data_IF_139502343654
#
_entry.id   IF_139502343654
#
_cell.length_a   1.000
_cell.length_b   1.000
_cell.length_c   1.000
_cell.angle_alpha   90.00
_cell.angle_beta   90.00
_cell.angle_gamma   90.00
#
_symmetry.space_group_name_H-M   'P 1'
#
loop_
_entity.id
_entity.type
_entity.pdbx_description
1 polymer ?
#
# COMPACT_ATOMS: atom_id res chain seq x y z
N UNK A 1 28.49 -23.69 8.94
CA UNK A 1 28.43 -22.15 9.54
C UNK A 1 29.33 -21.72 8.11
N UNK A 2 28.05 -20.86 7.20
CA UNK A 2 28.40 -20.45 5.76
C UNK A 2 28.06 -18.64 5.59
N UNK A 3 29.46 -18.11 5.74
CA UNK A 3 29.45 -16.87 5.89
C UNK A 3 28.36 -15.67 4.93
N UNK A 4 27.30 -15.16 5.65
CA UNK A 4 26.62 -14.73 4.85
C UNK A 4 27.24 -13.08 4.76
N UNK A 5 27.63 -12.57 4.16
CA UNK A 5 27.69 -11.15 3.57
C UNK A 5 26.72 -10.44 4.26
N UNK A 6 26.96 -9.40 5.41
CA UNK A 6 25.69 -8.82 5.54
C UNK A 6 26.00 -7.84 4.63
N UNK A 7 25.82 -7.37 3.16
CA UNK A 7 25.48 -6.55 2.85
C UNK A 7 25.24 -5.05 3.31
N UNK A 8 25.53 -4.12 3.66
CA UNK A 8 25.22 -3.14 4.43
C UNK A 8 25.87 -2.06 3.44
N UNK A 9 25.17 -0.78 3.53
CA UNK A 9 25.59 0.68 2.97
C UNK A 9 25.96 1.48 3.96
N UNK A 10 27.63 1.56 3.73
CA UNK A 10 28.02 2.73 4.29
C UNK A 10 27.86 4.49 4.45
N UNK A 11 27.39 4.97 5.37
CA UNK A 11 26.79 6.45 5.10
C UNK A 11 28.13 6.96 6.41
N UNK A 12 28.04 8.40 5.57
CA UNK A 12 28.64 9.23 6.31
C UNK A 12 27.58 10.21 6.77
N UNK A 13 27.92 10.72 8.40
CA UNK A 13 26.27 10.99 8.87
C UNK A 13 27.07 11.99 9.67
N UNK A 14 26.18 13.49 9.64
CA UNK A 14 26.88 14.81 9.81
C UNK A 14 26.07 15.12 11.59
N UNK A 15 26.44 14.93 12.46
CA UNK A 15 25.72 15.00 13.48
C UNK A 15 25.92 16.39 14.56
N UNK A 16 24.41 17.06 14.63
CA UNK A 16 25.36 17.87 16.00
C UNK A 16 25.22 17.35 17.61
N UNK A 17 26.44 17.46 17.75
CA UNK A 17 27.20 16.75 19.00
C UNK A 17 26.38 17.26 20.70
N UNK A 18 25.61 19.03 20.21
CA UNK A 18 25.00 19.92 21.34
C UNK A 18 23.44 19.10 21.74
N UNK A 19 22.76 18.27 20.11
CA UNK A 19 21.33 18.15 20.39
C UNK A 19 21.24 16.70 20.27
N UNK A 20 22.45 15.52 20.26
CA UNK A 20 22.41 14.51 19.25
C UNK A 20 21.34 14.28 17.90
N UNK A 21 21.78 15.21 17.56
CA UNK A 21 20.63 15.02 15.92
C UNK A 21 21.64 15.14 14.99
N UNK A 22 21.00 14.25 13.59
CA UNK A 22 21.40 14.24 12.30
C UNK A 22 21.14 15.48 11.39
N UNK A 23 22.05 15.86 11.28
CA UNK A 23 22.17 17.23 10.00
C UNK A 23 22.21 17.19 8.72
N UNK A 24 23.01 16.19 8.10
CA UNK A 24 22.99 15.80 7.17
C UNK A 24 23.54 14.35 6.91
N UNK A 25 22.68 13.40 6.17
CA UNK A 25 23.50 12.08 5.16
C UNK A 25 23.94 12.59 4.12
N UNK A 26 25.07 11.97 3.72
CA UNK A 26 26.09 11.66 2.52
C UNK A 26 26.13 10.13 2.23
N UNK A 27 25.41 9.71 0.99
CA UNK A 27 25.59 8.68 0.64
C UNK A 27 25.73 8.39 -1.12
N UNK A 28 26.18 7.34 -1.08
CA UNK A 28 25.87 6.78 -2.69
C UNK A 28 24.63 6.99 -3.19
N UNK A 29 24.11 6.48 -4.40
CA UNK A 29 23.13 5.89 -4.64
C UNK A 29 22.55 5.02 -4.41
N UNK A 30 23.09 3.68 -3.80
CA UNK A 30 22.99 2.66 -3.48
C UNK A 30 21.51 2.85 -2.30
N UNK A 31 21.71 3.66 -1.11
CA UNK A 31 20.74 4.57 0.11
C UNK A 31 19.64 4.89 -0.56
N UNK A 32 19.94 5.74 -1.90
CA UNK A 32 18.81 6.36 -2.62
C UNK A 32 17.83 5.91 -2.92
N UNK A 33 17.91 4.97 -3.84
CA UNK A 33 17.45 3.71 -4.38
C UNK A 33 16.65 2.98 -3.22
N UNK A 34 17.50 2.55 -2.01
CA UNK A 34 17.06 2.07 -0.53
C UNK A 34 15.69 2.87 -0.52
N UNK A 35 15.80 3.96 -0.27
CA UNK A 35 14.56 5.48 -0.03
C UNK A 35 13.92 5.29 -1.00
N UNK A 36 13.65 5.54 -2.19
CA UNK A 36 13.19 5.83 -3.18
C UNK A 36 11.95 4.69 -3.62
N UNK A 37 12.44 3.32 -3.24
CA UNK A 37 11.71 2.32 -3.17
C UNK A 37 10.44 2.10 -1.83
N UNK A 38 10.77 3.07 -0.93
CA UNK A 38 10.02 2.97 -0.10
C UNK A 38 8.49 3.17 -0.64
N UNK A 39 8.65 4.07 -1.35
CA UNK A 39 7.35 5.04 -2.28
C UNK A 39 6.30 3.65 -3.25
N UNK A 40 7.22 2.64 -3.41
CA UNK A 40 6.17 1.77 -4.10
C UNK A 40 5.80 0.18 -3.34
N UNK A 41 6.17 0.46 -2.21
CA UNK A 41 5.78 -0.94 -1.43
C UNK A 41 4.19 -0.75 -0.83
N UNK A 42 3.73 -1.80 -1.39
CA UNK A 42 2.13 -1.92 -0.73
C UNK A 42 1.90 -1.70 0.38
N UNK A 43 0.60 -1.00 1.17
CA UNK A 43 0.40 -1.29 2.86
C UNK A 43 0.38 -2.66 3.37
N UNK A 44 0.07 -3.21 2.96
CA UNK A 44 0.30 -4.57 3.34
C UNK A 44 1.56 -5.38 3.60
N UNK A 45 2.21 -5.37 2.67
CA UNK A 45 3.96 -5.17 2.65
C UNK A 45 4.50 -4.00 4.02
N UNK A 46 4.35 -3.27 3.97
CA UNK A 46 4.89 -2.24 5.32
C UNK A 46 4.35 -2.61 6.51
N UNK A 47 3.09 -3.31 6.81
CA UNK A 47 2.41 -4.00 7.93
C UNK A 47 3.06 -5.24 8.03
N UNK A 48 3.20 -6.03 7.38
CA UNK A 48 3.77 -7.24 7.52
C UNK A 48 5.57 -6.78 7.29
N UNK A 49 6.08 -6.16 7.30
CA UNK A 49 7.71 -5.63 7.88
C UNK A 49 7.29 -5.32 8.99
N UNK A 50 6.52 -4.27 9.45
CA UNK A 50 6.56 -3.40 10.69
C UNK A 50 6.69 -4.79 12.19
N UNK A 51 5.87 -5.52 11.84
CA UNK A 51 5.34 -7.42 12.63
C UNK A 51 6.82 -7.30 12.52
N UNK A 52 8.12 -7.33 12.19
CA UNK A 52 9.11 -8.15 12.34
C UNK A 52 9.86 -7.20 13.66
N UNK A 53 9.90 -6.00 13.51
CA UNK A 53 10.53 -4.86 14.18
C UNK A 53 9.59 -4.88 15.63
N UNK A 54 8.30 -4.15 15.72
CA UNK A 54 7.57 -4.09 16.19
C UNK A 54 6.26 -3.48 15.97
N UNK A 55 5.13 -3.45 16.35
CA UNK A 55 3.83 -3.11 15.60
C UNK A 55 3.92 -1.79 15.71
N UNK A 56 3.79 -0.83 14.81
CA UNK A 56 3.75 0.43 14.40
C UNK A 56 2.20 0.19 14.04
N UNK A 57 1.09 1.01 14.62
CA UNK A 57 -0.59 0.70 15.10
C UNK A 57 -0.96 2.04 13.75
N UNK A 58 -0.31 1.61 12.47
CA UNK A 58 -0.63 3.35 11.72
C UNK A 58 -2.05 3.55 10.96
N UNK A 59 -3.07 3.98 12.21
CA UNK A 59 -4.24 4.10 12.18
C UNK A 59 -4.99 2.89 12.10
N UNK A 60 -5.99 2.91 11.66
CA UNK A 60 -6.46 1.42 11.30
C UNK A 60 -6.29 0.13 10.14
N UNK A 61 -5.11 0.56 9.49
CA UNK A 61 -4.00 -0.21 8.71
C UNK A 61 -4.27 -1.76 9.13
N UNK A 62 -3.98 -1.69 10.61
CA UNK A 62 -3.41 -2.78 11.11
C UNK A 62 -4.54 -3.86 11.42
N UNK A 63 -5.70 -2.75 11.48
CA UNK A 63 -6.65 -3.60 11.73
C UNK A 63 -7.65 -4.34 10.57
N UNK A 64 -7.46 -3.82 9.32
CA UNK A 64 -7.72 -4.02 8.15
C UNK A 64 -6.27 -5.72 7.91
N UNK A 65 -5.65 -5.27 8.04
CA UNK A 65 -4.50 -6.30 7.72
C UNK A 65 -5.14 -7.35 8.93
N UNK A 66 -5.26 -7.00 9.92
CA UNK A 66 -5.50 -8.30 11.29
C UNK A 66 -7.03 -9.32 10.91
N UNK A 67 -7.73 -8.02 10.38
CA UNK A 67 -8.82 -8.64 9.61
C UNK A 67 -8.94 -9.84 8.69
N UNK A 68 -8.07 -9.54 7.61
CA UNK A 68 -7.55 -10.45 6.64
C UNK A 68 -7.14 -12.08 7.37
N UNK A 69 -6.02 -11.50 8.05
CA UNK A 69 -4.90 -12.76 9.19
C UNK A 69 -6.55 -13.62 9.48
N UNK A 70 -7.23 -12.92 10.33
CA UNK A 70 -8.38 -13.51 11.60
C UNK A 70 -9.73 -14.73 10.37
N UNK A 71 -9.63 -13.85 9.70
CA UNK A 71 -10.73 -14.59 8.23
C UNK A 71 -10.30 -15.96 7.93
N UNK A 72 -11.30 -16.65 7.69
CA UNK A 72 -11.39 -18.15 7.08
C UNK A 72 -11.33 -17.97 5.85
N UNK A 73 -10.48 -18.82 4.85
CA UNK A 73 -10.09 -18.89 3.38
C UNK A 73 -11.41 -18.92 2.78
N UNK A 74 -12.53 -19.77 3.53
CA UNK A 74 -13.86 -19.89 2.45
C UNK A 74 -14.16 -18.69 2.56
N UNK A 75 -14.05 -17.56 3.18
CA UNK A 75 -14.86 -16.34 3.09
C UNK A 75 -14.20 -15.92 1.55
N UNK A 76 -12.89 -15.78 1.60
CA UNK A 76 -12.70 -15.56 0.53
C UNK A 76 -12.53 -16.08 -1.09
N UNK A 77 -12.51 -15.46 -2.29
CA UNK A 77 -12.94 -15.98 -3.65
C UNK A 77 -11.90 -17.74 -3.97
N UNK A 78 -10.66 -16.97 -4.03
CA UNK A 78 -9.94 -18.13 -3.92
C UNK A 78 -8.88 -18.20 -3.21
N UNK A 79 -8.07 -19.05 -2.39
CA UNK A 79 -7.28 -19.20 -1.69
C UNK A 79 -5.91 -17.50 -2.28
N UNK A 80 -5.87 -17.77 -3.00
CA UNK A 80 -4.76 -16.36 -3.87
C UNK A 80 -5.39 -15.11 -3.39
N UNK A 81 -6.81 -14.64 -3.23
CA UNK A 81 -7.30 -13.29 -2.94
C UNK A 81 -6.75 -13.45 -1.45
N UNK A 82 -6.78 -14.32 -0.49
CA UNK A 82 -6.33 -14.25 0.91
C UNK A 82 -5.27 -13.73 0.96
N UNK A 83 -4.02 -14.67 0.14
CA UNK A 83 -2.60 -14.51 -0.01
C UNK A 83 -2.42 -13.44 -0.28
N UNK A 84 -3.08 -12.66 -1.81
CA UNK A 84 -2.24 -11.30 -2.40
C UNK A 84 -2.28 -10.41 -1.59
N UNK A 85 -3.63 -10.31 -0.41
CA UNK A 85 -4.03 -9.17 0.77
C UNK A 85 -2.92 -9.18 1.73
N UNK A 86 -1.96 -10.58 2.15
CA UNK A 86 -1.40 -10.88 2.92
C UNK A 86 0.04 -10.36 2.45
N UNK A 87 0.11 -11.05 0.99
CA UNK A 87 1.78 -10.23 0.35
C UNK A 87 1.47 -9.74 -0.39
N UNK A 88 0.68 -8.57 -0.77
CA UNK A 88 0.63 -8.02 -1.72
C UNK A 88 1.64 -7.63 -2.71
N UNK A 89 1.95 -7.83 -4.13
CA UNK A 89 3.02 -7.85 -5.00
C UNK A 89 3.14 -6.43 -5.56
N UNK A 90 4.18 -5.95 -5.58
CA UNK A 90 4.89 -4.66 -6.22
C UNK A 90 4.61 -4.93 -7.64
N UNK A 91 4.14 -3.87 -8.55
CA UNK A 91 4.76 -3.89 -9.55
C UNK A 91 6.02 -3.82 -9.87
N UNK A 92 6.79 -2.89 -9.60
CA UNK A 92 8.54 -2.53 -9.27
C UNK A 92 9.31 -3.77 -8.75
N UNK A 93 8.80 -4.71 -8.18
CA UNK A 93 9.52 -5.93 -7.80
C UNK A 93 10.98 -5.84 -8.42
N UNK A 94 11.11 -6.15 -9.53
CA UNK A 94 12.34 -6.27 -10.73
C UNK A 94 13.35 -4.82 -9.91
N UNK A 95 12.52 -3.91 -9.24
CA UNK A 95 13.59 -2.70 -9.29
C UNK A 95 14.28 -3.28 -7.59
N UNK A 96 13.18 -3.32 -6.67
CA UNK A 96 13.59 -3.93 -5.50
C UNK A 96 14.70 -5.15 -5.44
N UNK A 97 14.57 -6.08 -6.45
CA UNK A 97 15.25 -6.89 -6.79
C UNK A 97 17.11 -6.70 -6.76
N UNK A 98 16.82 -5.68 -7.73
CA UNK A 98 18.21 -4.72 -7.63
C UNK A 98 18.91 -3.84 -6.69
N UNK A 99 18.34 -3.48 -5.66
CA UNK A 99 18.49 -3.00 -4.52
C UNK A 99 20.07 -3.57 -3.64
N UNK A 100 20.74 -3.12 -3.38
CA UNK A 100 21.76 -3.64 -2.65
C UNK A 100 21.78 -4.32 -0.76
N UNK A 101 20.36 -3.61 -0.57
CA UNK A 101 20.10 -3.90 0.82
C UNK A 101 18.25 -4.59 0.33
N UNK A 102 18.24 -6.40 0.34
CA UNK A 102 17.29 -6.66 -0.02
C UNK A 102 16.44 -6.85 1.49
N UNK A 103 15.41 -5.70 1.86
CA UNK A 103 14.58 -5.93 2.81
C UNK A 103 13.13 -6.48 2.93
N UNK A 104 12.63 -6.57 1.85
CA UNK A 104 11.64 -7.57 1.86
C UNK A 104 11.66 -9.00 1.56
N UNK A 105 11.55 -9.98 2.38
CA UNK A 105 11.26 -11.39 2.48
C UNK A 105 10.47 -12.03 1.71
N UNK A 106 9.69 -11.07 0.42
CA UNK A 106 8.84 -11.89 -0.61
C UNK A 106 9.26 -12.78 -1.46
N UNK A 107 9.05 -13.92 -1.52
CA UNK A 107 9.73 -15.24 -2.92
C UNK A 107 9.74 -14.01 -4.33
N UNK A 108 10.81 -14.36 -4.87
CA UNK A 108 11.00 -13.59 -6.06
C UNK A 108 9.41 -14.02 -6.87
N UNK A 109 8.93 -12.95 -7.84
CA UNK A 109 7.97 -12.99 -8.65
C UNK A 109 7.92 -14.20 -9.52
N UNK A 110 7.48 -15.11 -9.87
CA UNK A 110 7.45 -16.51 -9.93
C UNK A 110 6.20 -15.94 -11.16
N UNK A 111 5.92 -16.65 -12.79
CA UNK A 111 5.01 -16.57 -13.64
C UNK A 111 4.83 -17.75 -14.05
N UNK A 112 3.59 -18.11 -14.41
CA UNK A 112 3.14 -19.75 -14.60
C UNK A 112 2.16 -19.51 -16.11
N UNK A 113 2.59 -20.54 -16.60
CA UNK A 113 1.82 -21.06 -17.70
C UNK A 113 0.94 -22.19 -17.95
N UNK A 114 -0.12 -22.54 -18.50
CA UNK A 114 -0.48 -23.97 -19.23
C UNK A 114 0.62 -24.60 -19.85
N UNK A 115 0.63 -26.12 -19.08
CA UNK A 115 1.78 -27.12 -19.86
C UNK A 115 1.00 -27.10 -20.98
N UNK A 116 -0.18 -27.09 -21.34
CA UNK A 116 -1.28 -27.25 -22.93
C UNK A 116 -0.27 -25.97 -23.48
N UNK A 117 0.66 -26.00 -24.47
CA UNK A 117 1.34 -25.31 -25.57
C UNK A 117 0.02 -24.38 -26.41
N UNK A 118 -1.46 -25.53 -26.45
CA UNK A 118 -2.44 -24.55 -27.46
C UNK A 118 -3.19 -23.68 -26.58
N UNK A 119 -3.04 -23.36 -24.94
CA UNK A 119 -3.72 -22.35 -24.38
C UNK A 119 -2.65 -21.51 -23.58
N UNK A 120 -1.59 -21.21 -24.35
CA UNK A 120 -0.57 -20.32 -24.26
C UNK A 120 -0.86 -19.13 -24.68
N UNK A 121 -1.47 -18.63 -25.87
CA UNK A 121 -2.31 -17.93 -26.41
C UNK A 121 -3.47 -17.55 -26.75
N UNK A 122 -4.24 -16.83 -26.24
CA UNK A 122 -5.53 -16.42 -26.24
C UNK A 122 -6.07 -14.92 -26.62
N UNK A 123 -6.59 -14.62 -27.69
CA UNK A 123 -7.21 -13.52 -28.19
C UNK A 123 -5.83 -12.86 -28.76
N UNK A 124 -4.38 -13.59 -29.49
CA UNK A 124 -3.49 -12.73 -29.63
C UNK A 124 -2.36 -12.32 -28.49
N UNK A 125 -2.59 -12.65 -27.11
CA UNK A 125 -2.16 -12.12 -26.29
C UNK A 125 -1.39 -13.70 -25.46
N UNK A 126 -0.26 -13.65 -25.08
CA UNK A 126 0.48 -14.52 -24.42
C UNK A 126 -0.23 -14.40 -22.61
N UNK A 127 -0.91 -16.03 -22.22
CA UNK A 127 -1.40 -15.88 -20.72
C UNK A 127 -0.70 -16.47 -19.45
N UNK A 128 -0.25 -15.75 -18.96
CA UNK A 128 0.41 -15.99 -17.42
C UNK A 128 -0.78 -15.92 -16.37
N UNK A 129 -0.39 -16.65 -15.31
CA UNK A 129 -0.59 -16.61 -13.72
C UNK A 129 0.54 -15.75 -12.98
N UNK A 130 0.26 -15.45 -11.71
CA UNK A 130 1.39 -15.46 -10.84
C UNK A 130 1.24 -16.66 -9.55
N UNK A 131 -0.14 -17.10 -9.52
CA UNK A 131 0.35 -18.59 -8.76
C UNK A 131 -0.03 -19.84 -9.46
N UNK A 132 0.49 -20.71 -9.07
CA UNK A 132 0.38 -22.08 -9.67
C UNK A 132 -1.18 -22.58 -10.06
N UNK A 133 -1.69 -22.75 -8.75
CA UNK A 133 -3.00 -23.17 -8.34
C UNK A 133 -3.82 -22.28 -9.03
N UNK A 134 -3.55 -21.40 -10.00
CA UNK A 134 -5.08 -20.64 -10.70
C UNK A 134 -5.45 -21.38 -11.95
N UNK A 135 -6.85 -21.86 -12.36
CA UNK A 135 -7.08 -22.61 -13.26
C UNK A 135 -6.96 -21.91 -14.51
N UNK A 136 -6.44 -22.68 -15.73
CA UNK A 136 -6.43 -22.26 -16.93
C UNK A 136 -7.49 -21.68 -17.80
N UNK A 137 -8.41 -20.53 -18.46
CA UNK A 137 -9.48 -20.13 -18.67
C UNK A 137 -9.61 -21.26 -19.74
N UNK A 138 -9.18 -22.00 -20.26
CA UNK A 138 -9.27 -23.14 -21.53
C UNK A 138 -9.27 -24.71 -21.40
N UNK A 139 -8.48 -25.04 -20.53
CA UNK A 139 -8.90 -26.33 -19.76
C UNK A 139 -8.97 -26.82 -18.51
N UNK A 140 -9.26 -25.90 -17.76
CA UNK A 140 -9.36 -26.10 -16.57
C UNK A 140 -8.23 -26.56 -15.76
N UNK A 141 -7.11 -27.59 -16.23
CA UNK A 141 -6.23 -26.80 -15.50
C UNK A 141 -5.08 -26.24 -14.86
N UNK A 142 -4.34 -26.39 -14.32
CA UNK A 142 -3.30 -25.50 -13.34
C UNK A 142 -2.57 -24.79 -14.25
N UNK A 143 -2.25 -23.45 -14.18
CA UNK A 143 -1.11 -22.59 -14.51
C UNK A 143 0.25 -23.29 -14.18
N UNK A 144 0.63 -25.01 -14.49
CA UNK A 144 1.83 -25.34 -13.81
C UNK A 144 3.08 -25.49 -14.22
N UNK A 145 3.36 -24.82 -15.12
CA UNK A 145 4.55 -24.57 -16.23
C UNK A 145 5.23 -22.93 -15.85
N UNK A 146 5.68 -23.34 -14.99
CA UNK A 146 6.97 -21.70 -14.12
C UNK A 146 7.65 -21.29 -15.77
N UNK A 147 7.76 -20.20 -16.00
CA UNK A 147 8.50 -19.51 -16.37
C UNK A 147 9.09 -18.01 -16.08
N UNK A 148 9.90 -17.41 -16.93
CA UNK A 148 10.71 -15.78 -16.93
C UNK A 148 9.83 -14.88 -17.74
N UNK A 149 9.82 -13.38 -17.31
CA UNK A 149 9.19 -12.82 -18.18
C UNK A 149 10.68 -11.79 -18.43
N UNK A 150 11.17 -11.85 -19.74
CA UNK A 150 12.59 -10.93 -20.29
C UNK A 150 12.03 -9.27 -20.13
N UNK A 151 12.25 -9.08 -18.72
CA UNK A 151 12.26 -7.25 -18.39
C UNK A 151 13.58 -6.97 -17.96
N UNK A 152 14.43 -5.75 -19.22
CA UNK A 152 15.74 -5.62 -19.38
C UNK A 152 15.74 -4.09 -18.86
N UNK A 153 16.93 -4.17 -17.73
CA UNK A 153 17.57 -2.82 -16.96
C UNK A 153 19.11 -3.03 -16.51
N UNK A 154 20.28 -2.23 -16.72
CA UNK A 154 21.22 -2.28 -15.82
C UNK A 154 21.76 -0.62 -15.74
N UNK A 155 22.34 -0.24 -15.10
CA UNK A 155 23.64 0.33 -15.08
C UNK A 155 23.70 2.09 -15.62
N UNK A 156 24.60 3.21 -14.76
CA UNK A 156 25.08 3.58 -13.99
C UNK A 156 25.65 5.02 -13.73
N UNK A 157 25.49 5.55 -12.95
CA UNK A 157 26.41 6.89 -12.49
C UNK A 157 27.20 7.27 -11.32
N UNK A 158 27.90 8.00 -11.37
CA UNK A 158 28.78 8.49 -10.55
C UNK A 158 28.88 9.58 -9.61
N UNK A 159 29.19 9.65 -9.04
CA UNK A 159 29.02 11.46 -7.41
C UNK A 159 30.02 12.18 -8.07
N UNK A 160 29.58 13.15 -7.34
CA UNK A 160 30.11 14.66 -7.19
C UNK A 160 30.21 14.93 -5.33
N UNK A 161 31.15 15.01 -4.83
CA UNK A 161 31.22 16.50 -3.23
C UNK A 161 31.32 17.57 -3.12
N UNK A 162 31.25 17.93 -2.12
CA UNK A 162 31.87 19.23 -1.66
C UNK A 162 31.55 19.25 0.09
N UNK A 163 32.25 20.45 0.62
CA UNK A 163 32.64 19.94 1.95
C UNK A 163 32.25 21.36 2.84
N UNK A 164 31.99 20.57 4.46
CA UNK A 164 32.18 21.97 5.59
C UNK A 164 31.29 21.83 6.54
N UNK A 165 31.16 22.21 8.07
CA UNK A 165 31.55 23.10 8.66
C UNK A 165 31.74 22.64 10.77
N UNK A 166 32.35 23.26 11.32
CA UNK A 166 33.38 23.10 12.31
C UNK A 166 32.72 22.90 13.63
N UNK A 167 31.10 22.49 13.50
CA UNK A 167 30.76 21.81 14.76
C UNK A 167 30.09 20.67 14.86
N UNK A 168 30.29 20.03 13.73
CA UNK A 168 29.47 18.96 13.65
C UNK A 168 30.50 17.82 13.65
N UNK A 169 30.50 16.34 14.08
CA UNK A 169 30.74 14.69 13.82
C UNK A 169 30.70 14.68 12.61
N UNK A 170 31.50 14.04 11.94
CA UNK A 170 31.25 12.97 10.86
C UNK A 170 31.55 11.80 11.83
N UNK A 171 30.95 10.87 11.57
CA UNK A 171 30.47 9.44 11.68
C UNK A 171 30.11 8.72 10.37
N UNK A 172 31.31 7.60 10.39
CA UNK A 172 30.54 6.82 8.96
C UNK A 172 29.71 5.44 10.01
N UNK A 173 28.58 5.60 9.61
CA UNK A 173 27.34 4.60 10.45
C UNK A 173 26.95 3.33 8.83
N UNK A 174 27.06 2.35 9.20
CA UNK A 174 27.12 1.14 8.68
C UNK A 174 24.97 0.74 8.48
N UNK A 175 24.83 0.59 7.82
CA UNK A 175 22.91 0.40 7.14
C UNK A 175 23.11 -1.05 6.91
N UNK A 176 22.48 -1.61 7.82
CA UNK A 176 21.79 -3.17 7.18
C UNK A 176 20.20 -3.89 6.79
N UNK A 177 19.62 -4.66 6.99
CA UNK A 177 18.31 -4.24 6.75
C UNK A 177 17.60 -3.96 7.61
N UNK A 178 17.86 -4.06 9.00
CA UNK A 178 17.07 -3.93 10.20
C UNK A 178 17.30 -2.32 9.79
N UNK A 179 18.34 -1.89 9.96
CA UNK A 179 18.14 -0.24 10.02
C UNK A 179 17.47 0.09 8.83
N UNK A 180 17.08 -0.53 7.77
CA UNK A 180 16.65 0.09 6.31
C UNK A 180 14.79 -0.15 6.45
N UNK A 181 14.57 -1.51 7.63
CA UNK A 181 13.01 -1.50 8.43
C UNK A 181 12.63 -0.30 9.09
N UNK A 182 13.61 0.07 9.89
CA UNK A 182 13.48 1.23 11.44
C UNK A 182 13.14 2.38 10.47
N UNK A 183 14.41 2.45 9.35
CA UNK A 183 13.93 3.91 9.06
C UNK A 183 12.93 4.19 7.82
N UNK A 184 12.33 2.46 7.46
CA UNK A 184 11.39 2.95 6.72
C UNK A 184 9.76 3.07 7.81
N UNK A 185 9.74 2.32 8.90
CA UNK A 185 9.01 2.63 9.91
C UNK A 185 8.88 3.76 10.89
N UNK A 186 9.52 4.65 11.08
CA UNK A 186 10.54 6.02 11.48
C UNK A 186 9.80 6.88 10.74
N UNK A 187 10.03 6.93 9.38
CA UNK A 187 9.44 7.76 8.18
C UNK A 187 8.01 7.85 8.39
N UNK A 188 7.14 6.98 8.42
CA UNK A 188 5.99 6.93 8.39
C UNK A 188 4.99 7.45 9.83
N UNK A 189 6.09 7.67 11.12
CA UNK A 189 5.58 8.20 12.09
C UNK A 189 6.38 9.06 12.58
N UNK A 190 7.53 9.16 12.42
CA UNK A 190 8.87 10.50 12.95
C UNK A 190 8.87 11.53 11.84
N UNK A 191 9.20 12.61 12.42
CA UNK A 191 9.71 13.57 11.58
C UNK A 191 11.64 13.67 11.47
N UNK A 192 11.68 13.11 12.23
CA UNK A 192 13.18 12.63 12.55
C UNK A 192 14.06 11.06 12.15
N UNK A 193 13.80 10.37 11.20
CA UNK A 193 13.65 9.32 11.32
C UNK A 193 15.32 8.55 10.65
N UNK A 194 16.10 9.85 10.51
CA UNK A 194 17.18 9.14 10.09
C UNK A 194 17.75 9.49 11.66
N UNK A 195 17.72 10.02 12.45
CA UNK A 195 18.15 10.71 13.70
C UNK A 195 17.73 9.28 14.56
N UNK A 196 16.95 9.08 14.53
CA UNK A 196 15.77 7.87 15.79
C UNK A 196 16.84 6.15 15.06
N UNK A 197 16.99 6.39 14.11
CA UNK A 197 17.71 4.77 13.07
C UNK A 197 19.13 4.86 13.37
N UNK A 198 19.51 6.14 13.47
CA UNK A 198 21.03 6.04 13.10
C UNK A 198 21.62 6.64 14.52
N UNK A 199 21.30 7.03 15.08
CA UNK A 199 21.79 8.13 16.22
C UNK A 199 21.29 7.12 18.07
N UNK A 200 20.38 6.76 17.63
CA UNK A 200 19.12 5.89 18.72
C UNK A 200 18.88 4.76 18.82
N UNK A 201 19.42 3.90 19.57
CA UNK A 201 19.13 2.70 20.48
C UNK A 201 18.01 2.33 20.84
N UNK A 202 17.20 3.66 21.12
CA UNK A 202 15.73 3.77 21.37
C UNK A 202 14.45 3.06 20.50
N UNK A 203 13.66 2.23 21.19
CA UNK A 203 12.76 1.50 20.64
C UNK A 203 11.83 2.90 19.64
N UNK A 204 10.78 1.83 18.77
CA UNK A 204 10.77 2.68 17.76
C UNK A 204 9.54 3.48 18.54
N UNK A 205 9.66 4.79 17.95
CA UNK A 205 8.47 5.61 18.76
C UNK A 205 7.33 5.05 18.60
N UNK A 206 6.29 5.00 19.72
CA UNK A 206 5.00 4.46 19.53
C UNK A 206 4.06 5.81 19.46
N UNK A 207 3.11 4.89 18.72
CA UNK A 207 2.23 6.09 18.25
C UNK A 207 1.14 6.45 19.71
N UNK A 208 1.63 7.60 20.56
CA UNK A 208 0.91 7.98 21.19
C UNK A 208 -0.35 8.50 20.54
N UNK A 209 -1.63 7.72 21.49
CA UNK A 209 -2.82 7.91 21.50
C UNK A 209 -3.27 9.61 21.87
N UNK A 210 -2.45 10.52 21.37
CA UNK A 210 -3.07 12.16 21.23
C UNK A 210 -4.22 11.98 20.20
N UNK A 211 -5.50 12.33 20.66
CA UNK A 211 -6.32 12.91 19.26
C UNK A 211 -5.91 13.97 18.95
N UNK A 212 -5.32 14.08 18.19
CA UNK A 212 -4.70 14.75 17.04
C UNK A 212 -6.19 14.77 16.36
N UNK A 213 -6.91 15.88 16.35
CA UNK A 213 -8.17 16.44 16.00
C UNK A 213 -7.90 16.91 14.53
N UNK A 214 -7.25 16.03 13.40
CA UNK A 214 -6.46 16.50 12.00
C UNK A 214 -7.67 16.51 11.39
N UNK A 215 -7.73 17.76 10.80
CA UNK A 215 -8.93 17.68 9.74
C UNK A 215 -8.48 17.51 8.14
N UNK A 216 -8.83 16.54 7.78
CA UNK A 216 -8.60 15.33 6.59
C UNK A 216 -9.25 16.22 5.62
N UNK A 217 -8.92 17.49 4.62
CA UNK A 217 -8.77 17.68 4.09
C UNK A 217 -8.35 17.06 2.48
N UNK A 218 -8.89 16.33 1.84
CA UNK A 218 -9.09 15.87 0.74
C UNK A 218 -10.03 16.69 -0.54
N UNK A 219 -9.26 17.63 -1.55
CA UNK A 219 -9.66 18.31 -2.49
C UNK A 219 -9.36 17.26 -3.63
N UNK A 220 -10.58 17.23 -4.54
CA UNK A 220 -10.37 16.22 -5.55
C UNK A 220 -10.40 17.42 -6.61
N UNK A 221 -9.01 17.25 -7.10
CA UNK A 221 -8.28 17.93 -8.51
C UNK A 221 -8.24 16.52 -9.36
N UNK A 222 -8.83 16.66 -10.45
CA UNK A 222 -8.69 15.93 -11.91
C UNK A 222 -9.79 16.94 -12.81
N UNK A 223 -7.87 16.92 -13.97
CA UNK A 223 -8.93 17.53 -14.83
C UNK A 223 -9.13 17.03 -15.92
N UNK A 224 -10.39 17.03 -15.67
CA UNK A 224 -11.51 15.78 -16.81
C UNK A 224 -11.84 14.83 -16.58
N UNK A 225 -12.83 13.96 -16.71
CA UNK A 225 -13.93 14.40 -17.67
C UNK A 225 -15.18 14.63 -16.92
N UNK A 226 -16.02 15.27 -16.98
CA UNK A 226 -17.21 15.56 -16.82
C UNK A 226 -18.18 14.85 -17.47
N UNK A 227 -17.68 13.16 -17.82
CA UNK A 227 -18.58 12.21 -18.14
C UNK A 227 -19.53 12.17 -17.01
N UNK A 228 -20.98 12.30 -17.25
CA UNK A 228 -22.29 12.01 -16.37
C UNK A 228 -22.50 10.71 -15.85
N UNK A 229 -21.45 9.49 -16.16
CA UNK A 229 -22.11 8.01 -15.01
C UNK A 229 -22.01 8.43 -14.20
N UNK A 230 -23.26 7.89 -13.73
CA UNK A 230 -24.05 7.61 -12.04
C UNK A 230 -23.01 6.89 -11.56
N UNK A 231 -22.08 7.39 -11.00
CA UNK A 231 -20.52 6.59 -9.94
C UNK A 231 -21.61 6.01 -8.68
N UNK A 232 -21.59 4.40 -8.89
CA UNK A 232 -21.96 3.48 -8.55
C UNK A 232 -21.49 3.41 -6.79
N UNK A 233 -22.59 4.02 -6.15
CA UNK A 233 -21.87 4.38 -4.73
C UNK A 233 -22.48 3.36 -3.46
N UNK A 234 -21.16 3.04 -3.06
CA UNK A 234 -21.71 2.06 -1.94
C UNK A 234 -22.71 2.39 -0.74
N UNK A 235 -23.48 1.56 -0.55
CA UNK A 235 -24.66 2.32 0.72
C UNK A 235 -24.25 1.49 1.84
N UNK A 236 -23.93 2.16 3.13
CA UNK A 236 -23.17 1.78 4.51
C UNK A 236 -23.91 2.25 5.53
N UNK A 237 -24.50 1.24 6.49
CA UNK A 237 -25.42 1.58 7.78
C UNK A 237 -24.52 2.09 8.92
N UNK A 238 -24.58 2.87 9.37
CA UNK A 238 -23.64 4.08 10.29
C UNK A 238 -24.24 3.47 11.46
N UNK A 239 -24.25 3.18 12.89
CA UNK A 239 -24.51 2.67 13.93
C UNK A 239 -23.87 4.10 14.97
N UNK A 240 -24.41 5.27 15.32
CA UNK A 240 -24.10 6.33 16.06
C UNK A 240 -24.66 6.45 17.21
N UNK A 241 -23.59 6.76 18.50
CA UNK A 241 -23.90 7.28 19.56
C UNK A 241 -24.31 9.39 19.44
N UNK A 242 -25.27 9.28 19.68
CA UNK A 242 -26.14 10.46 19.43
C UNK A 242 -25.27 11.45 20.53
N UNK A 243 -24.77 11.24 21.58
CA UNK A 243 -24.64 12.15 22.82
C UNK A 243 -22.92 12.36 22.64
N UNK A 244 -22.09 11.34 21.89
CA UNK A 244 -20.87 11.01 21.55
C UNK A 244 -19.80 11.85 19.89
N UNK A 245 -21.30 11.38 19.45
CA UNK A 245 -21.41 12.16 18.05
C UNK A 245 -19.93 10.78 16.91
N UNK A 246 -19.97 9.81 17.94
CA UNK A 246 -19.29 8.78 17.02
C UNK A 246 -19.69 7.77 16.87
N UNK A 247 -19.09 6.86 15.69
CA UNK A 247 -19.64 5.82 14.87
C UNK A 247 -19.30 4.77 16.33
N UNK A 248 -19.85 3.50 16.24
CA UNK A 248 -19.64 2.30 17.17
C UNK A 248 -18.96 1.49 16.55
N UNK A 249 -20.26 0.94 15.29
CA UNK A 249 -19.61 0.26 14.41
C UNK A 249 -20.38 0.38 12.78
N UNK A 250 -20.32 0.20 11.67
CA UNK A 250 -21.11 -0.07 10.36
C UNK A 250 -21.27 -1.04 10.27
N UNK A 251 -22.57 -1.53 9.19
CA UNK A 251 -23.04 -2.58 8.95
C UNK A 251 -22.68 -2.17 7.56
N UNK A 252 -22.09 -3.19 6.56
CA UNK A 252 -22.07 -3.38 4.97
C UNK A 252 -22.02 -4.25 4.56
N UNK A 253 -22.48 -4.40 3.06
CA UNK A 253 -22.45 -5.49 2.29
C UNK A 253 -20.91 -6.03 1.93
N UNK A 254 -20.14 -7.08 0.97
CA UNK A 254 -18.80 -6.90 0.37
C UNK A 254 -18.00 -6.45 -0.26
N UNK A 255 -19.20 -5.50 -1.04
CA UNK A 255 -18.42 -4.01 -1.85
C UNK A 255 -17.91 -3.07 -1.00
N UNK A 256 -18.32 -3.09 0.35
CA UNK A 256 -17.31 -1.93 1.03
C UNK A 256 -16.19 -2.77 1.31
N UNK A 257 -16.26 -4.22 2.19
CA UNK A 257 -14.95 -4.51 2.69
C UNK A 257 -13.56 -4.81 1.69
N UNK A 258 -14.58 -4.86 0.25
CA UNK A 258 -13.18 -5.48 -0.89
C UNK A 258 -12.97 -3.75 -0.97
N UNK A 259 -13.14 -2.47 -1.02
CA UNK A 259 -12.72 -1.95 -1.23
C UNK A 259 -11.65 -1.52 0.15
N UNK A 260 -12.20 -1.73 1.50
CA UNK A 260 -11.59 -1.65 2.61
C UNK A 260 -10.24 -2.37 2.75
N UNK A 261 -10.08 -3.82 2.13
CA UNK A 261 -8.98 -4.93 1.62
C UNK A 261 -8.05 -4.23 0.95
N UNK A 262 -8.77 -3.70 -0.45
CA UNK A 262 -7.81 -3.17 -1.28
C UNK A 262 -6.59 -2.06 -0.79
N UNK A 263 -7.20 -1.50 0.32
CA UNK A 263 -6.19 -0.05 0.68
C UNK A 263 -4.78 -1.16 0.99
N UNK A 264 -5.04 -2.38 1.16
CA UNK A 264 -3.29 -3.10 1.19
C UNK A 264 -2.91 -3.40 0.65
N UNK A 265 -3.43 -3.82 -0.96
CA UNK A 265 -2.35 -3.50 -2.00
C UNK A 265 -1.85 -2.38 -2.72
N UNK A 266 -2.66 -1.20 -2.04
CA UNK A 266 -1.92 0.24 -2.98
C UNK A 266 -0.53 0.65 -2.35
N UNK A 267 0.08 0.73 -3.15
CA UNK A 267 1.70 1.50 -2.81
C UNK A 267 2.13 2.38 -2.20
N UNK A 268 2.52 3.02 -1.47
CA UNK A 268 2.83 4.05 -0.22
C UNK A 268 2.59 5.35 -0.89
N UNK A 269 3.29 5.47 -1.81
CA UNK A 269 3.26 6.58 -3.26
C UNK A 269 2.61 7.19 -3.68
N UNK A 270 1.38 5.89 -3.94
CA UNK A 270 -0.30 6.30 -4.21
C UNK A 270 -0.88 7.03 -2.90
N UNK A 271 -0.94 6.26 -1.56
CA UNK A 271 -1.32 7.44 -0.39
C UNK A 271 -1.40 8.22 -0.41
N UNK A 272 0.08 8.59 -0.19
CA UNK A 272 0.80 10.12 -0.31
C UNK A 272 0.50 10.79 -1.28
N UNK A 273 0.31 10.17 -2.36
CA UNK A 273 -0.07 11.47 -3.64
C UNK A 273 -1.15 11.95 -3.41
N UNK A 274 -2.55 11.26 -2.60
CA UNK A 274 -3.80 11.10 -2.08
C UNK A 274 -4.35 12.78 -1.29
N UNK A 275 -2.76 12.30 -0.01
CA UNK A 275 -3.13 12.94 1.03
C UNK A 275 -2.82 14.78 0.91
N UNK A 276 -2.47 15.25 -0.12
CA UNK A 276 -2.16 16.70 -0.96
C UNK A 276 -2.00 17.63 0.79
N UNK A 277 -0.43 17.44 0.75
CA UNK A 277 0.09 18.74 2.08
C UNK A 277 -1.14 18.20 3.22
N UNK A 278 -2.05 17.57 3.24
CA UNK A 278 -2.26 16.95 4.97
C UNK A 278 -1.01 15.84 5.77
N UNK A 279 -0.96 17.05 6.97
CA UNK A 279 0.01 16.95 8.35
C UNK A 279 0.20 15.56 8.44
N UNK A 280 0.70 14.32 7.71
CA UNK A 280 1.51 12.91 8.35
C UNK A 280 2.04 13.13 9.63
N UNK A 281 1.83 12.28 10.84
CA UNK A 281 3.07 12.44 11.50
C UNK A 281 4.41 11.87 11.44
N UNK A 282 5.04 11.47 10.54
CA UNK A 282 5.95 10.93 9.71
C UNK A 282 6.64 11.99 8.95
N UNK A 283 7.22 11.67 7.95
CA UNK A 283 7.88 13.27 6.85
C UNK A 283 7.92 11.90 5.84
N UNK A 284 7.49 11.05 5.12
CA UNK A 284 7.62 10.00 3.66
C UNK A 284 6.55 11.24 2.86
N UNK A 285 6.27 12.31 3.09
CA UNK A 285 5.39 13.06 2.36
C UNK A 285 6.57 13.85 1.71
N UNK A 286 7.57 14.30 2.86
CA UNK A 286 8.82 14.93 2.14
C UNK A 286 9.81 14.23 1.57
N UNK A 287 9.50 13.15 1.42
CA UNK A 287 10.40 11.99 0.32
C UNK A 287 10.00 11.56 -1.20
N UNK A 288 8.48 11.80 -0.80
CA UNK A 288 7.88 12.41 -2.03
C UNK A 288 7.77 13.54 -2.71
N UNK A 289 7.83 14.26 -2.00
CA UNK A 289 8.02 15.95 -2.60
C UNK A 289 9.53 16.01 -3.15
N UNK A 290 10.41 15.36 -2.33
CA UNK A 290 11.46 15.44 -2.88
C UNK A 290 11.76 14.58 -3.89
N UNK A 291 11.22 13.54 -4.41
CA UNK A 291 11.23 12.50 -5.74
C UNK A 291 10.41 13.74 -6.63
N UNK A 292 9.27 14.50 -6.29
CA UNK A 292 8.66 15.18 -7.27
C UNK A 292 9.38 16.44 -8.00
N UNK A 293 10.50 16.80 -6.94
CA UNK A 293 11.43 18.14 -7.20
C UNK A 293 12.31 17.52 -7.99
N UNK A 294 13.20 16.39 -8.10
CA UNK A 294 14.01 16.14 -8.41
C UNK A 294 14.29 16.21 -9.91
N UNK A 295 15.71 16.66 -10.07
CA UNK A 295 16.06 16.92 -11.66
C UNK A 295 16.14 15.56 -12.40
N UNK A 296 15.21 15.81 -13.56
CA UNK A 296 14.93 14.19 -14.74
C UNK A 296 16.19 13.72 -14.64
N UNK A 297 17.35 14.23 -14.85
CA UNK A 297 18.78 14.12 -15.24
C UNK A 297 19.53 12.66 -13.42
N UNK A 298 18.96 12.88 -12.49
CA UNK A 298 18.88 12.29 -11.09
C UNK A 298 18.40 10.73 -11.70
N UNK A 299 17.87 10.28 -12.62
CA UNK A 299 16.73 9.11 -12.35
C UNK A 299 17.15 8.56 -13.60
N UNK A 300 17.18 7.35 -13.94
CA UNK A 300 17.49 6.59 -15.18
C UNK A 300 16.29 6.61 -16.02
N UNK A 301 15.30 7.01 -15.91
CA UNK A 301 14.46 8.05 -17.16
C UNK A 301 13.08 8.60 -16.49
N UNK A 302 12.44 9.07 -17.44
CA UNK A 302 10.96 10.04 -16.88
C UNK A 302 10.33 9.07 -16.23
N UNK A 303 10.27 7.56 -16.61
CA UNK A 303 9.30 6.60 -16.29
C UNK A 303 9.70 5.96 -15.04
N UNK A 304 10.88 5.71 -14.51
CA UNK A 304 11.24 6.02 -13.25
C UNK A 304 10.26 6.68 -12.05
N UNK A 305 10.60 7.65 -12.39
CA UNK A 305 10.14 9.07 -11.94
C UNK A 305 8.83 8.94 -11.31
N UNK A 306 7.64 8.69 -13.09
CA UNK A 306 7.00 8.39 -12.96
C UNK A 306 6.13 7.10 -11.95
N UNK A 307 6.77 6.13 -11.79
CA UNK A 307 6.72 4.84 -11.10
C UNK A 307 6.92 5.22 -9.58
N UNK A 308 7.65 5.84 -9.17
CA UNK A 308 7.97 6.38 -7.76
C UNK A 308 7.12 7.38 -7.53
N UNK A 309 6.25 8.43 -8.21
CA UNK A 309 5.46 9.78 -7.71
C UNK A 309 3.82 9.46 -8.35
N UNK A 310 3.45 7.95 -9.02
CA UNK A 310 2.50 7.52 -9.23
C UNK A 310 2.16 5.98 -9.49
N UNK A 311 2.84 5.39 -8.62
CA UNK A 311 3.20 3.93 -8.35
C UNK A 311 1.39 3.12 -9.17
N UNK A 312 1.45 2.50 -10.10
CA UNK A 312 0.61 1.50 -10.45
C UNK A 312 0.64 0.32 -10.28
N UNK A 313 -0.97 -0.14 -9.84
CA UNK A 313 -1.19 -1.61 -9.00
C UNK A 313 -0.23 -2.73 -10.25
N UNK A 314 -0.24 -3.84 -9.87
CA UNK A 314 0.02 -4.79 -10.55
C UNK A 314 -0.97 -5.36 -11.47
N UNK A 315 -1.35 -6.28 -12.35
CA UNK A 315 -2.19 -6.21 -13.21
C UNK A 315 -3.00 -7.52 -11.97
N UNK A 316 -4.23 -7.51 -11.91
CA UNK A 316 -5.05 -8.26 -11.21
C UNK A 316 -5.06 -8.13 -9.66
N UNK A 317 -4.33 -7.22 -9.04
CA UNK A 317 -4.21 -7.06 -7.45
C UNK A 317 -5.08 -5.30 -7.65
N UNK A 318 -5.97 -5.09 -8.14
CA UNK A 318 -6.81 -4.24 -8.58
C UNK A 318 -8.47 -5.19 -7.78
N UNK A 319 -8.90 -3.81 -7.10
CA UNK A 319 -10.57 -4.27 -7.08
C UNK A 319 -10.98 -2.93 -8.45
N UNK A 320 -11.98 -4.32 -8.82
CA UNK A 320 -12.52 -3.58 -10.59
C UNK A 320 -13.10 -2.52 -9.85
N UNK A 321 -14.51 -2.40 -9.52
CA UNK A 321 -15.20 -1.44 -9.73
C UNK A 321 -14.58 -0.29 -8.14
N UNK A 322 -13.21 -0.41 -7.66
CA UNK A 322 -12.73 0.10 -6.95
C UNK A 322 -12.86 2.33 -7.28
N UNK A 323 -13.91 3.11 -5.97
CA UNK A 323 -13.49 4.43 -6.09
C UNK A 323 -12.39 5.42 -6.01
N UNK A 324 -11.31 4.45 -5.94
CA UNK A 324 -9.75 5.52 -5.99
C UNK A 324 -9.23 5.76 -7.21
N UNK A 325 -9.96 5.23 -8.13
CA UNK A 325 -8.78 5.86 -9.33
C UNK A 325 -7.48 5.40 -9.58
N UNK A 326 -6.58 4.64 -9.17
CA UNK A 326 -5.38 4.02 -8.80
C UNK A 326 -5.61 3.16 -10.49
N UNK A 327 -4.82 3.64 -11.40
CA UNK A 327 -4.64 2.17 -12.47
C UNK A 327 -3.87 1.35 -12.46
N UNK A 328 -4.15 0.35 -13.11
CA UNK A 328 -3.53 -1.35 -12.78
C UNK A 328 -2.15 -0.74 -14.13
N UNK A 329 -1.34 -2.02 -14.25
CA UNK A 329 -0.22 -1.96 -14.94
C UNK A 329 -0.83 -2.92 -16.27
N UNK A 330 -0.03 -2.45 -17.48
CA UNK A 330 -0.44 -2.90 -19.12
C UNK A 330 0.99 -3.37 -18.98
N UNK A 331 1.26 -4.63 -19.25
CA UNK A 331 2.99 -5.57 -19.86
C UNK A 331 2.32 -5.85 -21.07
N UNK A 332 3.30 -5.30 -21.97
CA UNK A 332 3.36 -5.34 -23.59
C UNK A 332 4.96 -6.25 -23.39
N UNK A 333 5.10 -7.19 -24.39
CA UNK A 333 6.53 -7.83 -24.74
C UNK A 333 6.59 -7.57 -26.34
N UNK A 334 7.99 -7.33 -26.27
CA UNK A 334 8.75 -7.93 -27.69
C UNK A 334 9.28 -9.11 -27.05
N UNK A 335 8.46 -10.41 -27.82
CA UNK A 335 8.40 -11.59 -27.60
C UNK A 335 9.66 -12.38 -28.54
N UNK A 336 10.98 -12.42 -27.76
CA UNK A 336 11.52 -13.22 -28.65
C UNK A 336 10.48 -14.94 -28.74
N UNK A 337 10.95 -15.67 -30.23
CA UNK A 337 9.63 -17.02 -30.57
C UNK A 337 10.26 -17.78 -29.76
N UNK A 338 11.36 -18.27 -29.16
CA UNK A 338 11.14 -19.02 -28.33
C UNK A 338 10.98 -19.73 -27.45
N UNK A 339 9.64 -19.13 -26.99
CA UNK A 339 8.86 -19.79 -25.77
C UNK A 339 7.50 -20.03 -26.50
N UNK A 340 7.51 -20.35 -28.04
CA UNK A 340 5.97 -20.26 -28.89
C UNK A 340 6.51 -21.23 -29.93
N UNK A 341 5.42 -22.40 -29.84
CA UNK A 341 5.67 -23.18 -31.05
C UNK A 341 4.58 -22.93 -32.68
N UNK A 342 4.72 -21.43 -32.72
CA UNK A 342 3.75 -21.16 -33.63
C UNK A 342 4.16 -19.52 -33.85
N UNK A 343 4.77 -19.21 -35.51
CA UNK A 343 4.76 -18.41 -36.11
C UNK A 343 4.02 -16.80 -35.97
N UNK A 344 3.05 -16.66 -34.55
CA UNK A 344 2.20 -16.00 -34.45
C UNK A 344 2.72 -14.39 -33.88
N UNK A 345 3.13 -13.62 -34.36
CA UNK A 345 3.64 -12.27 -33.60
C UNK A 345 2.59 -11.43 -32.60
N UNK A 346 2.99 -11.97 -31.24
CA UNK A 346 1.86 -11.49 -30.41
C UNK A 346 2.63 -10.13 -29.73
N UNK A 347 1.13 -9.52 -29.64
CA UNK A 347 0.83 -7.88 -29.54
C UNK A 347 1.04 -7.66 -27.68
N UNK A 348 0.71 -8.43 -27.38
CA UNK A 348 -0.30 -8.42 -25.36
C UNK A 348 0.42 -9.23 -24.33
N UNK A 349 0.68 -8.81 -23.18
CA UNK A 349 0.78 -9.89 -22.22
C UNK A 349 -0.98 -9.97 -21.50
N UNK A 350 -1.60 -11.13 -20.92
CA UNK A 350 -3.08 -10.78 -20.38
C UNK A 350 -2.62 -11.83 -19.28
N UNK A 351 -2.71 -11.20 -18.23
CA UNK A 351 -2.78 -11.70 -16.77
C UNK A 351 -4.19 -12.63 -16.22
N UNK A 352 -3.80 -13.78 -15.71
CA UNK A 352 -5.50 -14.28 -15.32
C UNK A 352 -5.50 -13.57 -13.66
N UNK A 353 -7.12 -13.13 -13.60
CA UNK A 353 -7.17 -12.46 -12.48
C UNK A 353 -7.23 -13.54 -11.43
N UNK A 354 -6.37 -13.30 -10.42
CA UNK A 354 -6.59 -14.29 -9.01
C UNK A 354 -7.52 -14.90 -8.55
N UNK A 355 -8.58 -13.50 -8.59
CA UNK A 355 -10.02 -13.19 -7.59
C UNK A 355 -10.96 -14.19 -8.70
N UNK A 356 -10.58 -14.70 -10.31
CA UNK A 356 -11.88 -15.18 -11.06
C UNK A 356 -11.41 -16.52 -10.47
N UNK A 357 -13.06 -17.00 -10.97
CA UNK A 357 -13.20 -18.30 -10.61
C UNK A 357 -13.93 -19.05 -11.78
N UNK A 358 -13.38 -19.79 -12.35
CA UNK A 358 -13.62 -20.33 -13.95
C UNK A 358 -15.16 -20.78 -13.78
N UNK A 359 -16.37 -20.60 -13.59
CA UNK A 359 -17.30 -21.17 -13.49
C UNK A 359 -18.58 -20.55 -12.81
N UNK A 360 -18.30 -18.76 -12.61
CA UNK A 360 -19.46 -18.06 -12.03
C UNK A 360 -19.46 -17.23 -12.03
N UNK A 361 -19.98 -16.15 -12.55
CA UNK A 361 -19.93 -14.09 -12.63
C UNK A 361 -18.80 -13.87 -12.88
N UNK A 362 -19.11 -13.04 -13.98
CA UNK A 362 -18.21 -11.97 -14.52
C UNK A 362 -18.36 -10.55 -13.76
N UNK A 363 -19.58 -10.50 -12.90
CA UNK A 363 -19.88 -9.40 -12.16
C UNK A 363 -19.34 -9.52 -11.06
N UNK A 364 -18.80 -10.87 -10.35
CA UNK A 364 -17.82 -10.87 -9.65
C UNK A 364 -16.74 -9.90 -9.48
N UNK A 365 -16.32 -9.20 -8.19
CA UNK A 365 -15.50 -7.76 -9.17
C UNK A 365 -14.39 -7.72 -7.50
N UNK A 366 -14.44 -8.02 -6.53
CA UNK A 366 -13.62 -7.98 -5.49
C UNK A 366 -12.96 -9.29 -4.82
N UNK A 367 -12.51 -9.31 -3.65
CA UNK A 367 -12.18 -10.49 -3.18
C UNK A 367 -12.87 -11.41 -2.31
N UNK A 368 -13.54 -11.18 -1.47
CA UNK A 368 -14.81 -11.77 -1.11
C UNK A 368 -16.20 -12.98 -1.68
N UNK A 369 -16.35 -13.88 -1.07
CA UNK A 369 -17.37 -14.43 -1.61
C UNK A 369 -18.89 -14.02 -1.23
N UNK A 370 -19.81 -13.82 -2.42
CA UNK A 370 -20.93 -12.77 -1.76
C UNK A 370 -21.75 -13.57 -2.24
N UNK A 371 -23.15 -13.81 -1.36
CA UNK A 371 -23.07 -12.28 -1.14
C UNK A 371 -23.38 -12.78 0.77
N UNK A 372 -22.34 -11.23 1.03
CA UNK A 372 -22.06 -11.25 2.43
C UNK A 372 -22.20 -10.05 3.28
N UNK A 373 -22.25 -10.08 4.33
CA UNK A 373 -23.10 -8.99 5.35
C UNK A 373 -21.42 -8.62 6.29
N UNK A 374 -20.94 -7.32 6.86
CA UNK A 374 -19.95 -8.06 7.72
C UNK A 374 -20.38 -6.10 8.93
N UNK A 375 -19.59 -6.41 9.82
CA UNK A 375 -19.82 -5.45 10.93
C UNK A 375 -18.12 -4.92 10.64
N UNK A 376 -18.02 -3.55 10.82
CA UNK A 376 -16.65 -2.73 10.87
C UNK A 376 -16.77 -1.99 11.95
N UNK A 377 -15.82 -1.72 12.61
CA UNK A 377 -15.80 -0.72 14.22
C UNK A 377 -15.02 0.59 13.66
N UNK A 378 -15.25 1.49 14.12
CA UNK A 378 -14.80 3.16 14.10
C UNK A 378 -13.52 2.68 13.14
N UNK A 379 -11.92 1.87 14.07
CA UNK A 379 -11.06 1.72 14.10
C UNK A 379 -10.75 0.67 12.87
N UNK A 380 -11.89 0.64 11.85
CA UNK A 380 -11.97 -0.30 10.46
C UNK A 380 -11.25 -2.46 10.71
N UNK A 381 -11.79 -2.41 12.16
CA UNK A 381 -11.74 -3.79 12.23
C UNK A 381 -13.17 -4.43 11.57
N UNK A 382 -13.08 -5.84 10.91
CA UNK A 382 -14.20 -6.66 9.61
C UNK A 382 -13.93 -7.33 10.92
N UNK A 383 -15.46 -7.76 10.60
CA UNK A 383 -15.75 -9.11 10.90
C UNK A 383 -17.24 -9.56 10.61
N UNK A 384 -17.37 -10.68 10.46
CA UNK A 384 -18.91 -11.45 10.02
C UNK A 384 -20.12 -10.93 10.79
N UNK A 385 -21.03 -10.37 10.28
CA UNK A 385 -22.34 -9.53 10.53
C UNK A 385 -22.36 -10.44 12.11
N UNK A 386 -22.60 -10.09 13.37
CA UNK A 386 -23.21 -10.90 14.42
C UNK A 386 -23.98 -9.56 15.18
N UNK A 387 -24.74 -9.39 15.66
CA UNK A 387 -25.94 -8.76 16.30
C UNK A 387 -25.20 -8.95 18.15
N UNK A 388 -24.63 -10.22 18.44
CA UNK A 388 -23.97 -10.45 19.80
C UNK A 388 -22.51 -9.51 19.65
N UNK A 389 -22.00 -9.36 18.91
CA UNK A 389 -21.18 -8.52 18.97
C UNK A 389 -21.22 -7.19 18.64
N UNK A 390 -22.30 -7.00 18.08
CA UNK A 390 -23.05 -5.51 18.19
C UNK A 390 -22.85 -4.59 19.32
N UNK A 391 -23.50 -5.45 19.93
CA UNK A 391 -23.97 -5.53 21.80
C UNK A 391 -23.24 -5.50 22.42
N UNK A 392 -21.52 -6.20 22.22
CA UNK A 392 -20.52 -6.50 22.92
C UNK A 392 -19.83 -4.87 22.79
N UNK A 393 -19.82 -4.80 21.45
CA UNK A 393 -19.35 -3.37 21.01
C UNK A 393 -19.74 -2.10 21.98
N UNK A 394 -20.97 -1.94 22.28
CA UNK A 394 -21.64 -0.74 22.61
C UNK A 394 -21.46 -1.20 24.54
N UNK A 395 -21.23 -2.16 24.83
CA UNK A 395 -21.26 -2.43 26.23
C UNK A 395 -19.63 -2.07 26.64
N UNK A 396 -18.91 -2.52 25.68
CA UNK A 396 -17.33 -2.03 25.65
C UNK A 396 -16.80 -0.37 25.61
N UNK A 397 -17.98 0.15 24.70
CA UNK A 397 -18.05 1.69 24.50
C UNK A 397 -18.86 2.32 26.03
N UNK A 398 -19.39 1.74 26.64
CA UNK A 398 -20.31 1.65 27.40
C UNK A 398 -21.45 3.11 26.93
N UNK A 399 -21.83 2.83 25.55
CA UNK A 399 -23.07 3.43 25.22
C UNK A 399 -24.38 2.52 25.51
N UNK A 400 -24.69 3.62 26.28
CA UNK A 400 -26.74 2.77 26.21
C UNK A 400 -27.31 2.58 24.43
N UNK A 401 -28.19 1.63 24.39
CA UNK A 401 -29.07 2.03 23.34
C UNK A 401 -29.71 2.41 23.05
N UNK A 402 -30.24 3.19 24.15
CA UNK A 402 -31.19 4.69 24.08
C UNK A 402 -30.19 5.89 23.42
N UNK A 403 -29.11 5.83 23.23
CA UNK A 403 -28.23 6.74 23.16
C UNK A 403 -27.70 6.86 21.10
N UNK A 404 -28.29 5.10 20.77
CA UNK A 404 -27.89 4.86 19.39
C UNK A 404 -28.88 5.33 18.92
N UNK A 405 -28.77 5.81 17.37
CA UNK A 405 -29.30 6.25 15.80
C UNK A 405 -28.19 5.37 15.05
N UNK A 406 -29.51 4.79 13.58
CA UNK A 406 -28.75 4.32 12.86
C UNK A 406 -28.73 5.31 11.51
N UNK A 407 -27.78 5.78 11.12
CA UNK A 407 -27.79 6.62 9.75
C UNK A 407 -27.21 6.20 8.28
N UNK A 408 -27.93 6.33 7.51
CA UNK A 408 -27.07 5.37 6.02
C UNK A 408 -26.33 6.54 5.21
N UNK A 409 -24.99 6.24 5.17
CA UNK A 409 -23.79 6.70 4.38
C UNK A 409 -23.62 6.32 2.86
N UNK A 410 -23.35 6.63 2.23
CA UNK A 410 -23.01 6.64 0.61
C UNK A 410 -21.58 6.80 0.20
N UNK A 411 -20.92 5.93 -0.28
CA UNK A 411 -19.39 6.09 -0.07
C UNK A 411 -19.10 6.05 -1.98
N UNK A 412 -18.52 7.05 -2.31
CA UNK A 412 -18.34 7.41 -3.81
C UNK A 412 -16.54 7.67 -3.56
N UNK A 413 -16.44 7.98 -5.09
CA UNK A 413 -14.20 8.37 -5.21
C UNK A 413 -14.26 9.05 -4.01
N UNK A 414 -14.94 10.65 -3.66
CA UNK A 414 -14.46 11.24 -2.80
C UNK A 414 -14.52 10.48 -1.35
N UNK A 415 -15.11 9.82 -0.75
CA UNK A 415 -15.77 9.40 0.27
C UNK A 415 -14.84 8.01 0.59
N UNK A 416 -14.51 7.44 -0.34
CA UNK A 416 -13.32 6.67 -0.34
C UNK A 416 -11.76 6.67 -0.20
N UNK A 417 -11.71 7.69 -0.99
CA UNK A 417 -10.02 8.53 -0.94
C UNK A 417 -10.35 9.34 0.94
N UNK A 418 -11.06 9.84 1.23
CA UNK A 418 -11.12 10.40 2.57
C UNK A 418 -10.75 8.96 3.54
N UNK A 419 -11.44 7.85 3.30
CA UNK A 419 -11.57 6.88 3.73
C UNK A 419 -9.91 6.32 4.10
N UNK A 420 -9.68 5.99 2.60
CA UNK A 420 -7.80 5.68 2.49
C UNK A 420 -7.36 6.84 3.69
N UNK A 421 -7.13 7.84 3.54
CA UNK A 421 -6.23 8.78 4.06
C UNK A 421 -6.83 8.72 5.92
N UNK A 422 -7.99 8.36 6.02
CA UNK A 422 -8.25 8.63 7.59
C UNK A 422 -7.78 7.05 7.98
N UNK A 423 -8.09 5.77 7.29
CA UNK A 423 -6.98 4.74 7.90
C UNK A 423 -5.68 4.57 8.25
N UNK A 424 -5.09 5.44 7.62
CA UNK A 424 -3.85 5.40 7.68
C UNK A 424 -3.20 6.84 9.05
N UNK A 425 -4.34 7.46 8.88
CA UNK A 425 -3.58 8.63 10.10
C UNK A 425 -4.49 8.75 11.48
N UNK A 426 -5.56 8.15 11.37
CA UNK A 426 -6.50 7.92 12.76
C UNK A 426 -7.20 6.65 13.23
N UNK A 427 -7.24 6.50 14.55
CA UNK A 427 -7.53 5.17 14.91
C UNK A 427 -9.35 5.39 14.96
N UNK A 428 -10.40 6.32 14.23
CA UNK A 428 -11.39 6.58 14.04
C UNK A 428 -12.15 6.98 13.07
N UNK A 429 -11.71 5.95 12.05
CA UNK A 429 -11.58 6.78 10.46
C UNK A 429 -12.95 6.65 10.28
N UNK A 430 -14.31 5.89 10.18
CA UNK A 430 -15.56 6.42 10.13
C UNK A 430 -16.16 7.33 10.68
N UNK A 431 -15.81 7.44 12.02
CA UNK A 431 -16.45 8.88 12.45
C UNK A 431 -16.12 10.11 12.08
N UNK A 432 -13.82 9.95 11.67
CA UNK A 432 -13.41 11.23 10.76
C UNK A 432 -14.34 11.33 9.41
N UNK A 433 -14.56 10.44 8.55
CA UNK A 433 -14.93 10.36 7.09
C UNK A 433 -16.65 10.84 7.34
N UNK A 434 -17.18 10.08 8.51
CA UNK A 434 -19.16 10.49 8.21
C UNK A 434 -19.48 11.26 9.32
N UNK A 435 -19.30 11.39 10.25
CA UNK A 435 -19.55 12.67 11.44
C UNK A 435 -18.69 13.83 11.23
N UNK A 436 -17.92 13.79 11.14
CA UNK A 436 -16.54 15.31 10.91
C UNK A 436 -16.99 15.77 9.77
N UNK A 437 -17.34 17.48 9.98
CA UNK A 437 -17.48 18.40 8.45
C UNK A 437 -16.27 18.44 8.26
N UNK A 438 -15.72 18.86 6.79
CA UNK A 438 -14.02 19.03 6.18
C UNK A 438 -14.74 20.97 6.41
N UNK A 439 -13.45 21.61 7.13
CA UNK A 439 -14.00 22.95 7.21
C UNK A 439 -13.20 23.51 6.19
N UNK A 440 -13.85 24.48 5.15
CA UNK A 440 -13.56 25.31 4.31
C UNK A 440 -12.95 26.09 4.41
N UNK A 441 -11.49 25.72 5.73
CA UNK A 441 -10.50 26.98 5.17
C UNK A 441 -9.54 27.21 6.63
N UNK A 442 -8.88 26.41 6.71
CA UNK A 442 -6.92 26.95 7.25
C UNK A 442 -6.16 26.23 6.34
N UNK A 443 -5.28 26.75 5.09
CA UNK A 443 -4.80 26.31 4.55
C UNK A 443 -3.44 27.37 4.86
N UNK A 444 -1.93 26.80 4.98
CA UNK A 444 -0.97 27.30 5.88
C UNK A 444 -0.69 28.00 7.17
N UNK A 445 0.40 27.09 7.79
CA UNK A 445 1.21 27.92 8.78
C UNK A 445 0.80 28.44 9.76
N UNK A 446 1.45 27.31 11.25
CA UNK A 446 2.00 27.78 12.20
C UNK A 446 2.94 26.83 12.64
N UNK A 447 4.12 27.31 13.16
CA UNK A 447 5.03 26.71 14.66
C UNK A 447 6.10 26.32 13.90
N UNK A 448 7.08 27.27 13.92
CA UNK A 448 8.36 26.92 13.91
C UNK A 448 8.99 28.25 15.44
N UNK A 449 9.27 27.86 16.65
CA UNK A 449 9.97 28.23 17.42
C UNK A 449 10.91 26.89 18.04
#
# INVERSE_FOLDING_TARGET
MTDKSMDNIELKVLVNNVSNKVIFVESDGDFIDVLFSFLTIPMGTVIRLSHRSQPLGIGCMDNIYGSVESFDSQLFRTEECRAMLLRPRNRTEYLLNNLKLKFDDSEPMRYFMCSNPHCRIFRNSLVFSYYQKVRCPRCERLMDTETTLPVSGAEDVKNLGCTGWNSIEELTVNVGVDEVLKLLMCSLVSKMPLTETLLKHEPLPELSNENVDQEIYVESRMLGDATNEEEEKISIKLIVSKSRKMVCYAEAGEEFVNLLFSFLTLPLGFIVKQMQDNSMKGCIDQLYKSVQDLDEQCLKSNNHKKMLVSPKLLPGFGYKNHPLGIEEASYRLAVDTTLIHSNKQVKSVEFIDPKSHPNKDDNALGFLKGPAMFMITDSLNVSPISAILGLSILCELNVPVTDIEVQVAQVGKKEALRLLVASFVCDSALTSVFLRKPNRGFGCLSFLI
#
